data_IF_419430967484
#
_entry.id   IF_419430967484
#
_cell.length_a   1.000
_cell.length_b   1.000
_cell.length_c   1.000
_cell.angle_alpha   90.00
_cell.angle_beta   90.00
_cell.angle_gamma   90.00
#
_symmetry.space_group_name_H-M   'P 1'
#
loop_
_entity.id
_entity.type
_entity.pdbx_description
1 polymer ?
#
# COMPACT_ATOMS: atom_id res chain seq x y z
N UNK A 1 -40.79 20.58 -32.66
CA UNK A 1 -40.23 19.40 -31.93
C UNK A 1 -39.06 19.60 -31.03
N UNK A 2 -39.63 19.42 -29.28
CA UNK A 2 -38.56 19.64 -28.48
C UNK A 2 -38.35 18.20 -28.38
N UNK A 3 -36.40 18.62 -28.55
CA UNK A 3 -35.82 17.60 -28.28
C UNK A 3 -35.28 16.96 -26.66
N UNK A 4 -35.99 16.25 -26.51
CA UNK A 4 -36.22 15.23 -24.99
C UNK A 4 -34.53 14.89 -24.72
N UNK A 5 -33.95 15.60 -24.05
CA UNK A 5 -32.49 15.62 -22.75
C UNK A 5 -32.94 14.37 -22.40
N UNK A 6 -32.52 13.36 -22.94
CA UNK A 6 -32.45 12.48 -21.83
C UNK A 6 -31.51 12.66 -20.80
N UNK A 7 -32.00 12.21 -19.27
CA UNK A 7 -31.54 12.43 -18.51
C UNK A 7 -30.25 11.48 -18.58
N UNK A 8 -29.11 11.09 -18.89
CA UNK A 8 -28.21 10.11 -17.96
C UNK A 8 -28.33 9.83 -16.77
N UNK A 9 -29.27 8.62 -16.53
CA UNK A 9 -29.26 7.81 -15.01
C UNK A 9 -27.83 7.56 -14.63
N UNK A 10 -27.23 8.02 -13.62
CA UNK A 10 -25.99 7.43 -13.09
C UNK A 10 -26.49 6.46 -11.90
N UNK A 11 -25.86 5.49 -12.28
CA UNK A 11 -26.21 4.14 -11.06
C UNK A 11 -24.54 3.70 -9.82
N UNK A 12 -24.90 3.99 -8.98
CA UNK A 12 -23.85 3.93 -8.26
C UNK A 12 -24.23 2.56 -7.19
N UNK A 13 -22.84 2.50 -6.81
CA UNK A 13 -22.90 1.22 -6.01
C UNK A 13 -23.18 1.77 -4.25
N UNK A 14 -23.92 1.06 -3.21
CA UNK A 14 -24.02 1.78 -1.92
C UNK A 14 -22.73 0.56 -1.32
N UNK A 15 -21.77 1.56 -0.63
CA UNK A 15 -20.64 0.55 0.09
C UNK A 15 -21.22 1.12 1.55
N UNK A 16 -20.35 -0.01 2.55
CA UNK A 16 -19.95 0.76 3.80
C UNK A 16 -18.70 1.65 3.91
N UNK A 17 -18.47 2.86 4.48
CA UNK A 17 -17.59 3.14 4.27
C UNK A 17 -17.18 3.07 5.40
N UNK A 18 -15.69 1.94 4.84
CA UNK A 18 -14.78 1.74 6.15
C UNK A 18 -13.57 2.39 6.30
N UNK A 19 -14.29 3.69 6.49
CA UNK A 19 -13.34 4.78 7.81
C UNK A 19 -14.36 5.04 8.48
N UNK A 20 -15.29 4.60 8.55
CA UNK A 20 -16.44 5.48 9.55
C UNK A 20 -16.46 5.49 10.89
N UNK A 21 -15.31 4.47 11.13
CA UNK A 21 -15.31 4.20 13.06
C UNK A 21 -14.07 4.52 12.99
N UNK A 22 -13.13 5.13 12.16
CA UNK A 22 -11.72 5.71 12.57
C UNK A 22 -11.27 7.60 12.80
N UNK A 23 -10.55 7.12 13.56
CA UNK A 23 -10.06 8.59 13.68
C UNK A 23 -9.04 9.10 13.30
N UNK A 24 -8.87 10.35 12.15
CA UNK A 24 -7.50 10.32 11.52
C UNK A 24 -6.94 9.04 11.09
N UNK A 25 -7.83 7.94 10.07
CA UNK A 25 -7.36 6.88 9.72
C UNK A 25 -5.83 7.62 9.13
N UNK A 26 -4.86 6.53 9.10
CA UNK A 26 -3.66 6.26 8.18
C UNK A 26 -4.49 5.24 7.03
N UNK A 27 -4.26 5.23 5.99
CA UNK A 27 -4.84 4.67 4.81
C UNK A 27 -3.85 3.79 3.81
N UNK A 28 -4.31 2.68 3.48
CA UNK A 28 -2.41 1.92 2.47
C UNK A 28 -3.48 1.17 1.71
N UNK A 29 -3.63 1.45 0.47
CA UNK A 29 -3.97 0.34 -0.84
C UNK A 29 -2.79 -0.20 -1.19
N UNK A 30 -2.77 -1.63 -1.37
CA UNK A 30 -2.12 -2.96 -2.03
C UNK A 30 -2.81 -3.46 -2.97
N UNK A 31 -2.25 -3.27 -3.85
CA UNK A 31 -2.75 -4.05 -5.50
C UNK A 31 -2.29 -5.35 -5.02
N UNK A 32 -3.17 -6.68 -5.08
CA UNK A 32 -2.94 -7.62 -5.02
C UNK A 32 -2.74 -8.69 -6.46
N UNK A 33 -2.18 -9.82 -6.19
CA UNK A 33 -2.31 -10.69 -7.21
C UNK A 33 -0.62 -10.04 -8.20
N UNK A 34 -0.14 -11.58 -8.60
CA UNK A 34 1.22 -11.32 -9.64
C UNK A 34 1.02 -10.69 -11.11
N UNK A 35 -0.25 -10.66 -11.34
CA UNK A 35 -0.81 -9.87 -12.69
C UNK A 35 -1.86 -8.94 -12.54
N UNK A 36 -1.77 -7.98 -13.36
CA UNK A 36 -2.76 -6.80 -13.04
C UNK A 36 -3.78 -6.65 -14.13
N UNK A 37 -3.95 -7.64 -15.59
CA UNK A 37 -4.76 -7.91 -16.82
C UNK A 37 -5.55 -8.78 -16.55
N UNK A 38 -6.60 -8.95 -17.36
CA UNK A 38 -6.91 -10.27 -17.58
C UNK A 38 -6.76 -10.59 -18.68
N UNK A 39 -6.61 -11.95 -19.03
CA UNK A 39 -6.15 -12.65 -20.37
C UNK A 39 -7.36 -11.99 -21.33
N UNK A 40 -7.86 -12.08 -21.59
CA UNK A 40 -9.04 -11.43 -22.42
C UNK A 40 -8.29 -10.01 -22.74
N UNK A 41 -8.06 -9.19 -22.43
CA UNK A 41 -7.52 -8.10 -22.39
C UNK A 41 -6.35 -8.21 -22.74
N UNK A 42 -5.35 -9.12 -22.56
CA UNK A 42 -4.03 -9.44 -23.72
C UNK A 42 -4.55 -10.02 -25.31
N UNK A 43 -5.59 -10.91 -25.05
CA UNK A 43 -6.01 -11.83 -26.28
C UNK A 43 -6.35 -10.62 -27.27
N UNK A 44 -7.27 -9.93 -26.83
CA UNK A 44 -7.79 -8.48 -27.69
C UNK A 44 -7.33 -7.80 -28.07
N UNK A 45 -5.83 -7.44 -27.55
CA UNK A 45 -4.36 -6.53 -27.89
C UNK A 45 -4.07 -7.17 -29.24
N UNK A 46 -3.68 -8.64 -28.90
CA UNK A 46 -3.28 -9.02 -30.19
C UNK A 46 -4.16 -9.04 -31.53
N UNK A 47 -5.22 -9.15 -31.50
CA UNK A 47 -5.87 -9.30 -32.55
C UNK A 47 -6.70 -7.82 -32.87
N UNK A 48 -6.30 -6.90 -31.90
CA UNK A 48 -6.64 -5.52 -32.49
C UNK A 48 -5.69 -3.87 -31.38
N UNK A 49 -4.51 -3.93 -31.80
CA UNK A 49 -3.95 -3.36 -30.73
C UNK A 49 -4.08 -2.04 -30.88
N UNK A 50 -4.73 -1.76 -29.55
CA UNK A 50 -5.21 0.11 -29.70
C UNK A 50 -3.99 1.04 -28.60
N UNK A 51 -3.31 1.97 -28.91
CA UNK A 51 -2.41 2.64 -29.11
C UNK A 51 -3.12 3.44 -27.32
N UNK A 52 -2.00 3.93 -26.92
CA UNK A 52 -2.66 4.76 -25.69
C UNK A 52 -1.13 5.70 -25.70
N UNK A 53 -1.48 7.07 -25.88
CA UNK A 53 -0.55 8.04 -25.26
C UNK A 53 -0.22 8.13 -24.24
N UNK A 54 -1.70 8.45 -23.44
CA UNK A 54 -1.61 8.64 -21.97
C UNK A 54 -0.76 7.52 -20.57
N UNK A 55 -0.31 6.39 -21.75
CA UNK A 55 0.35 5.37 -21.13
C UNK A 55 2.12 5.32 -21.23
N UNK A 56 1.96 5.85 -22.76
CA UNK A 56 3.29 6.28 -23.24
C UNK A 56 3.87 7.69 -22.51
N UNK A 57 3.19 8.65 -21.92
CA UNK A 57 3.89 9.18 -21.51
C UNK A 57 3.81 9.12 -19.84
N UNK A 58 2.88 8.59 -19.22
CA UNK A 58 3.40 8.20 -18.06
C UNK A 58 4.97 7.18 -17.79
N UNK A 59 4.72 6.26 -18.74
CA UNK A 59 6.26 5.22 -18.95
C UNK A 59 7.59 6.22 -19.42
N UNK A 60 7.62 6.69 -19.99
CA UNK A 60 8.80 8.29 -19.80
C UNK A 60 8.89 8.62 -18.97
N UNK A 61 8.11 9.47 -18.37
CA UNK A 61 7.95 10.07 -17.08
C UNK A 61 9.07 9.13 -16.04
N UNK A 62 8.86 7.88 -15.70
CA UNK A 62 9.56 7.11 -14.95
C UNK A 62 10.68 6.73 -15.30
N UNK A 63 11.01 5.85 -17.12
CA UNK A 63 11.65 5.75 -17.31
C UNK A 63 11.65 6.04 -18.74
N UNK A 64 12.76 6.85 -19.49
CA UNK A 64 12.62 7.68 -20.94
C UNK A 64 13.26 5.94 -21.55
N UNK A 65 13.69 5.04 -21.61
CA UNK A 65 14.33 4.39 -22.47
C UNK A 65 13.48 2.70 -22.00
N UNK A 66 12.61 2.56 -21.41
CA UNK A 66 11.86 1.32 -20.95
C UNK A 66 10.82 1.35 -22.30
N UNK A 67 10.04 2.37 -23.40
CA UNK A 67 10.04 2.26 -25.29
C UNK A 67 10.89 1.41 -25.92
N UNK A 68 10.07 1.12 -26.57
CA UNK A 68 11.28 0.46 -27.62
C UNK A 68 10.86 1.85 -28.85
N UNK A 69 12.00 1.79 -29.72
CA UNK A 69 11.69 2.61 -31.04
C UNK A 69 10.88 2.70 -32.11
N UNK A 70 9.73 1.94 -32.31
CA UNK A 70 8.60 1.76 -32.80
C UNK A 70 7.55 2.78 -31.54
N UNK A 71 7.08 2.27 -30.44
CA UNK A 71 6.83 3.20 -29.19
C UNK A 71 7.19 4.38 -28.61
N UNK A 72 7.98 4.62 -29.24
CA UNK A 72 8.81 6.17 -29.38
C UNK A 72 8.25 6.80 -30.74
N UNK A 73 8.48 6.28 -31.64
CA UNK A 73 8.00 6.89 -33.14
C UNK A 73 6.42 7.22 -33.03
N UNK A 74 5.86 6.06 -32.36
CA UNK A 74 4.32 6.36 -32.58
C UNK A 74 4.11 7.80 -31.00
N UNK A 75 4.56 7.72 -30.32
CA UNK A 75 4.17 8.06 -28.72
C UNK A 75 3.16 7.55 -28.07
N UNK A 76 3.50 6.31 -27.91
CA UNK A 76 2.41 5.27 -27.27
C UNK A 76 2.34 3.80 -27.34
N UNK A 77 1.81 3.22 -26.46
CA UNK A 77 2.28 2.15 -26.33
C UNK A 77 0.77 1.42 -25.91
N UNK A 78 0.53 -0.26 -26.17
CA UNK A 78 -0.36 -0.81 -25.65
C UNK A 78 -0.83 -1.16 -24.29
N UNK A 79 -2.12 -0.83 -23.58
CA UNK A 79 -2.43 -1.26 -22.61
C UNK A 79 -1.34 -2.29 -21.80
N UNK A 80 -1.74 -3.92 -22.17
CA UNK A 80 -1.44 -4.64 -21.98
C UNK A 80 0.45 -4.64 -21.88
N UNK A 81 1.48 -3.86 -22.56
CA UNK A 81 2.71 -4.00 -22.63
C UNK A 81 2.76 -3.08 -21.37
N UNK A 82 2.22 -1.67 -21.56
CA UNK A 82 2.21 -1.05 -19.81
C UNK A 82 1.94 -1.77 -18.56
N UNK A 83 1.11 -2.41 -18.65
CA UNK A 83 0.92 -3.00 -17.01
C UNK A 83 2.00 -4.29 -17.26
N UNK A 84 2.33 -4.77 -18.09
CA UNK A 84 3.77 -6.01 -18.31
C UNK A 84 4.64 -5.04 -17.50
N UNK A 85 5.26 -3.75 -17.98
CA UNK A 85 6.29 -3.21 -17.64
C UNK A 85 6.24 -2.96 -16.16
N UNK A 86 4.76 -2.14 -16.00
CA UNK A 86 4.71 -1.64 -14.22
C UNK A 86 5.15 -2.76 -13.40
N UNK A 87 4.47 -3.92 -13.86
CA UNK A 87 4.63 -5.51 -13.06
C UNK A 87 6.11 -5.52 -13.02
N UNK A 88 6.92 -5.25 -13.66
CA UNK A 88 8.31 -5.78 -14.11
C UNK A 88 9.40 -4.68 -13.08
N UNK A 89 8.90 -3.47 -13.29
CA UNK A 89 9.34 -1.95 -12.09
C UNK A 89 9.02 -2.08 -10.51
N UNK A 90 8.01 -3.00 -10.48
CA UNK A 90 6.90 -2.99 -8.95
C UNK A 90 7.40 -4.40 -8.23
N UNK A 91 6.70 -4.52 -7.08
CA UNK A 91 6.88 -5.69 -6.69
C UNK A 91 5.88 -7.09 -7.39
N UNK A 92 5.08 -6.36 -7.72
CA UNK A 92 3.89 -7.10 -8.54
C UNK A 92 4.35 -8.80 -8.72
N UNK A 93 5.15 -8.53 -9.86
CA UNK A 93 6.09 -9.97 -10.75
C UNK A 93 6.53 -10.86 -9.38
N UNK A 94 7.37 -10.28 -8.48
CA UNK A 94 8.40 -10.99 -7.37
C UNK A 94 7.36 -11.35 -6.31
N UNK A 95 6.73 -10.26 -5.74
CA UNK A 95 6.00 -10.66 -4.44
C UNK A 95 4.53 -10.81 -4.40
N UNK A 96 3.58 -10.58 -5.66
CA UNK A 96 2.22 -10.88 -5.86
C UNK A 96 1.62 -9.64 -5.28
N UNK A 97 2.53 -8.43 -5.25
CA UNK A 97 1.58 -7.39 -4.48
C UNK A 97 2.29 -6.16 -4.90
N UNK A 98 1.52 -5.13 -4.95
CA UNK A 98 2.53 -3.60 -4.91
C UNK A 98 2.06 -2.64 -4.08
N UNK A 99 2.33 -1.67 -3.43
CA UNK A 99 1.71 -0.47 -2.84
C UNK A 99 1.37 0.30 -4.06
N UNK A 100 -0.52 1.17 -3.80
CA UNK A 100 -0.83 1.54 -4.66
C UNK A 100 -0.21 3.57 -4.15
N UNK A 101 -0.60 3.57 -3.02
CA UNK A 101 -0.71 4.83 -2.29
C UNK A 101 -0.58 4.47 -0.64
N UNK A 102 -0.52 6.00 -0.03
CA UNK A 102 -0.26 5.74 1.50
C UNK A 102 -1.39 7.59 1.56
N UNK A 103 -1.70 7.60 2.92
CA UNK A 103 -2.39 8.86 3.24
C UNK A 103 -2.34 8.46 4.74
N UNK A 104 -1.36 9.72 5.55
CA UNK A 104 -1.46 9.40 7.28
C UNK A 104 -2.14 9.99 7.80
N UNK A 105 -2.35 9.83 9.29
CA UNK A 105 -3.22 10.83 9.87
C UNK A 105 -3.26 12.23 9.95
N UNK A 106 -1.30 12.80 9.47
CA UNK A 106 -0.89 14.02 9.08
C UNK A 106 -2.10 15.10 7.61
N UNK A 107 -2.73 13.88 7.24
CA UNK A 107 -3.27 14.06 5.63
C UNK A 107 -2.10 14.36 4.84
N UNK A 108 -1.16 13.96 4.52
CA UNK A 108 0.13 13.95 4.03
C UNK A 108 -0.13 12.60 3.24
N UNK A 109 -0.46 12.71 1.57
CA UNK A 109 -0.60 11.45 0.92
C UNK A 109 0.65 11.27 -0.15
N UNK A 110 1.15 10.45 -0.37
CA UNK A 110 2.21 9.46 -1.70
C UNK A 110 1.36 8.39 -2.36
N UNK A 111 1.57 8.81 -3.54
CA UNK A 111 1.39 7.51 -4.71
C UNK A 111 2.96 7.38 -5.27
N UNK A 112 3.49 7.46 -4.79
CA UNK A 112 5.39 7.52 -5.56
C UNK A 112 5.47 6.00 -4.97
N UNK A 113 5.15 5.03 -5.65
CA UNK A 113 5.34 3.53 -5.57
C UNK A 113 6.21 2.77 -6.51
N UNK A 114 6.10 3.63 -7.42
CA UNK A 114 5.72 2.87 -8.88
C UNK A 114 7.03 2.18 -9.34
N UNK A 115 8.47 2.20 -8.68
CA UNK A 115 9.21 1.86 -8.56
C UNK A 115 9.92 1.28 -7.17
N UNK A 116 9.01 1.02 -6.51
CA UNK A 116 9.24 -0.23 -5.25
C UNK A 116 9.11 -1.01 -5.26
N UNK A 117 9.83 -2.00 -5.14
CA UNK A 117 10.21 -3.70 -5.67
C UNK A 117 10.96 -4.36 -4.86
N UNK A 118 11.95 -3.82 -4.57
CA UNK A 118 12.96 -4.88 -3.25
C UNK A 118 12.13 -5.11 -2.39
N UNK A 119 12.01 -6.21 -1.37
CA UNK A 119 11.85 -6.30 -0.17
C UNK A 119 11.69 -5.52 1.41
N UNK A 120 13.21 -4.95 0.39
CA UNK A 120 13.82 -3.87 1.61
C UNK A 120 12.84 -2.47 1.35
N UNK A 121 12.93 -1.92 0.14
CA UNK A 121 11.63 -0.83 -0.02
C UNK A 121 10.38 -1.05 0.38
N UNK A 122 9.63 -2.17 0.22
CA UNK A 122 8.41 -2.49 0.68
C UNK A 122 8.42 -2.75 2.42
N UNK A 123 9.82 -2.81 2.96
CA UNK A 123 9.78 -3.26 4.49
C UNK A 123 9.67 -1.13 4.79
N UNK A 124 10.58 -0.66 3.88
CA UNK A 124 10.52 1.02 4.37
C UNK A 124 9.28 1.27 4.11
N UNK A 125 8.68 1.24 3.56
CA UNK A 125 7.41 2.09 3.05
C UNK A 125 6.31 1.43 4.50
N UNK A 126 6.38 0.38 4.83
CA UNK A 126 5.55 -0.15 6.04
C UNK A 126 5.92 0.39 7.04
N UNK A 127 7.18 0.04 7.45
CA UNK A 127 7.90 1.35 8.44
C UNK A 127 7.06 2.61 8.72
N UNK A 128 7.39 3.58 7.21
CA UNK A 128 6.72 4.88 7.03
C UNK A 128 5.38 4.72 7.53
N UNK A 129 4.65 4.07 7.17
CA UNK A 129 3.60 3.89 7.11
C UNK A 129 2.91 3.46 8.87
N UNK A 130 3.49 2.80 9.42
CA UNK A 130 3.39 2.48 10.59
C UNK A 130 3.70 3.35 11.94
N UNK A 131 4.33 4.68 11.40
CA UNK A 131 5.32 5.28 12.05
C UNK A 131 4.80 5.79 13.21
N UNK A 132 5.12 5.76 14.69
CA UNK A 132 4.11 6.06 15.58
C UNK A 132 2.97 5.19 16.35
N UNK A 133 3.11 4.14 15.46
CA UNK A 133 1.95 3.40 15.74
C UNK A 133 2.64 1.63 15.87
N UNK A 134 3.53 1.45 16.14
CA UNK A 134 3.92 0.27 16.79
C UNK A 134 2.81 -0.91 16.62
N UNK A 135 2.52 -0.68 17.71
CA UNK A 135 1.38 -1.66 18.20
C UNK A 135 0.24 -2.41 17.40
N UNK A 136 0.29 -1.54 16.43
CA UNK A 136 -0.82 -1.88 15.25
C UNK A 136 -0.50 -3.33 14.60
N UNK A 137 1.00 -3.37 14.08
CA UNK A 137 1.06 -4.33 13.36
C UNK A 137 0.84 -6.09 13.68
N UNK A 138 0.79 -6.38 14.67
CA UNK A 138 0.24 -7.90 15.03
C UNK A 138 -1.13 -7.69 14.74
N UNK A 139 -2.24 -6.79 15.15
CA UNK A 139 -3.33 -6.87 13.90
C UNK A 139 -3.45 -6.81 12.47
N UNK A 140 -2.74 -6.37 12.08
CA UNK A 140 -2.77 -6.60 10.63
C UNK A 140 -2.24 -7.75 10.03
N UNK A 141 -1.55 -8.47 10.86
CA UNK A 141 -1.16 -9.94 10.79
C UNK A 141 -1.99 -11.04 11.13
N UNK A 142 -2.64 -10.81 12.27
CA UNK A 142 -4.13 -11.44 12.25
C UNK A 142 -4.99 -11.21 11.37
N UNK A 143 -5.54 -10.20 11.06
CA UNK A 143 -6.05 -9.91 10.15
C UNK A 143 -6.18 -10.44 8.58
N UNK A 144 -4.55 -10.40 8.64
CA UNK A 144 -4.45 -11.36 6.67
C UNK A 144 -4.37 -12.46 6.82
N UNK A 145 -4.02 -13.13 8.36
CA UNK A 145 -3.78 -14.74 8.29
C UNK A 145 -5.63 -15.11 8.34
N UNK A 146 -6.60 -14.03 9.09
CA UNK A 146 -7.85 -14.50 9.25
C UNK A 146 -8.48 -14.50 7.55
N UNK A 147 -8.35 -13.40 6.78
CA UNK A 147 -8.26 -13.35 5.61
C UNK A 147 -7.83 -14.47 4.69
N UNK A 148 -6.91 -15.43 5.12
CA UNK A 148 -6.38 -16.04 4.07
C UNK A 148 -6.77 -17.47 4.58
N UNK A 149 -7.08 -17.50 5.40
CA UNK A 149 -7.80 -18.40 6.26
C UNK A 149 -9.37 -18.66 5.42
N UNK A 150 -10.06 -17.69 5.16
CA UNK A 150 -11.33 -17.18 4.73
C UNK A 150 -11.39 -17.48 3.26
N UNK A 151 -10.27 -17.04 2.51
CA UNK A 151 -10.36 -17.10 1.10
C UNK A 151 -10.03 -18.57 0.70
N UNK A 152 -9.04 -19.22 1.42
CA UNK A 152 -8.83 -21.07 1.59
C UNK A 152 -10.46 -21.47 1.02
N UNK A 153 -11.43 -21.48 1.48
CA UNK A 153 -12.84 -22.53 1.44
C UNK A 153 -13.79 -21.24 0.80
N UNK A 154 -13.36 -20.17 0.52
CA UNK A 154 -14.32 -19.43 -0.35
C UNK A 154 -14.73 -20.08 -1.56
N UNK A 155 -15.84 -20.45 -1.41
CA UNK A 155 -16.46 -21.13 -3.40
C UNK A 155 -15.93 -19.77 -4.07
N UNK A 156 -16.47 -18.49 -3.84
CA UNK A 156 -16.45 -17.25 -5.17
C UNK A 156 -15.31 -17.25 -5.41
N UNK A 157 -13.96 -17.16 -4.38
CA UNK A 157 -12.81 -17.38 -4.65
C UNK A 157 -12.42 -18.07 -5.39
N UNK A 158 -12.01 -18.97 -5.38
CA UNK A 158 -11.72 -20.80 -6.11
C UNK A 158 -12.43 -20.65 -7.65
N UNK A 159 -13.73 -20.07 -7.49
CA UNK A 159 -14.28 -20.00 -9.14
C UNK A 159 -13.85 -18.69 -9.73
N UNK A 160 -13.07 -17.69 -8.82
CA UNK A 160 -13.19 -16.38 -9.58
C UNK A 160 -11.63 -16.03 -10.20
N UNK A 161 -11.41 -15.14 -11.03
CA UNK A 161 -9.73 -14.72 -11.27
C UNK A 161 -10.23 -13.71 -11.04
N UNK A 162 -9.34 -12.99 -9.93
CA UNK A 162 -9.20 -11.80 -9.15
C UNK A 162 -8.28 -11.08 -9.36
N UNK A 163 -8.65 -10.09 -10.68
CA UNK A 163 -7.70 -9.07 -11.09
C UNK A 163 -7.43 -7.90 -10.64
N UNK A 164 -6.94 -7.50 -10.08
CA UNK A 164 -6.78 -5.37 -10.04
C UNK A 164 -7.53 -4.88 -9.02
N UNK A 165 -8.36 -6.36 -8.21
CA UNK A 165 -8.29 -5.91 -6.73
C UNK A 165 -6.93 -5.22 -5.94
N UNK A 166 -7.53 -4.96 -4.33
CA UNK A 166 -6.62 -4.35 -3.44
C UNK A 166 -7.04 -4.67 -2.35
N UNK A 167 -6.04 -5.16 -1.01
CA UNK A 167 -6.04 -4.48 -0.19
C UNK A 167 -5.82 -3.47 0.92
N UNK A 168 -7.36 -2.85 0.77
CA UNK A 168 -6.95 -1.24 1.68
C UNK A 168 -6.98 -1.90 3.31
N UNK A 169 -5.78 -1.51 3.43
CA UNK A 169 -4.81 -1.42 5.03
C UNK A 169 -5.32 0.23 5.83
N UNK A 170 -5.76 0.22 6.56
CA UNK A 170 -6.70 1.38 7.44
C UNK A 170 -6.50 1.15 9.32
N UNK A 171 -5.65 2.51 9.90
CA UNK A 171 -5.72 2.31 11.21
C UNK A 171 -6.00 3.54 11.56
N UNK A 172 -5.93 3.26 12.65
CA UNK A 172 -5.63 4.89 13.74
C UNK A 172 -5.04 4.25 15.17
N UNK A 173 -5.13 5.14 16.09
CA UNK A 173 -4.24 5.17 17.19
C UNK A 173 -4.96 3.77 17.87
N UNK A 174 -6.27 3.29 18.11
CA UNK A 174 -6.31 2.12 18.95
C UNK A 174 -6.83 0.62 17.90
N UNK A 175 -7.51 1.04 16.51
CA UNK A 175 -7.99 0.47 15.43
C UNK A 175 -7.13 0.34 14.39
N UNK A 176 -7.25 -1.17 13.77
CA UNK A 176 -6.38 -1.19 12.72
C UNK A 176 -7.65 -2.79 12.13
N UNK A 177 -7.38 -2.41 10.57
CA UNK A 177 -8.65 -3.50 9.83
C UNK A 177 -7.86 -3.97 7.99
N UNK A 178 -8.16 -4.67 7.55
CA UNK A 178 -7.64 -4.62 6.01
C UNK A 178 -9.09 -5.28 5.36
N UNK A 179 -9.57 -4.68 4.44
CA UNK A 179 -10.67 -5.40 3.65
C UNK A 179 -10.09 -5.44 2.05
N UNK A 180 -11.06 -6.34 1.57
CA UNK A 180 -10.60 -6.52 0.06
C UNK A 180 -11.33 -5.69 -0.76
N UNK A 181 -10.79 -4.56 -1.74
CA UNK A 181 -11.77 -3.82 -2.66
C UNK A 181 -11.69 -4.17 -3.95
N UNK A 182 -12.36 -3.73 -4.40
CA UNK A 182 -12.33 -3.15 -6.27
C UNK A 182 -12.04 -4.15 -7.15
N UNK A 183 -13.40 -5.04 -7.26
CA UNK A 183 -13.82 -6.51 -7.61
C UNK A 183 -14.17 -5.87 -8.78
N UNK A 184 -14.14 -4.61 -9.49
CA UNK A 184 -14.37 -4.60 -11.07
C UNK A 184 -14.18 -5.35 -12.31
N UNK A 185 -12.74 -5.86 -12.18
CA UNK A 185 -12.11 -7.03 -12.88
C UNK A 185 -12.01 -8.27 -12.43
N UNK A 186 -12.52 -8.81 -11.42
CA UNK A 186 -12.84 -10.01 -10.51
C UNK A 186 -14.02 -10.43 -11.49
N UNK A 187 -13.47 -11.83 -12.02
CA UNK A 187 -14.59 -12.20 -13.29
C UNK A 187 -14.72 -13.88 -12.70
N UNK A 188 -15.86 -14.22 -13.43
CA UNK A 188 -16.00 -15.98 -13.41
C UNK A 188 -15.31 -16.50 -14.03
N UNK A 189 -14.75 -17.87 -13.50
CA UNK A 189 -14.04 -18.65 -14.30
C UNK A 189 -14.82 -19.60 -15.17
N UNK A 190 -14.48 -19.70 -16.34
CA UNK A 190 -15.16 -20.83 -17.28
C UNK A 190 -15.74 -22.17 -16.10
N UNK A 191 -17.19 -22.49 -17.00
CA UNK A 191 -17.69 -23.74 -16.04
C UNK A 191 -16.69 -25.60 -15.24
N UNK A 192 -17.00 -25.57 -14.74
CA UNK A 192 -15.89 -26.45 -13.32
C UNK A 192 -14.77 -26.52 -13.74
N UNK A 193 -14.48 -25.18 -13.74
CA UNK A 193 -12.51 -24.33 -13.61
C UNK A 193 -12.60 -24.05 -12.38
N UNK A 194 -12.00 -24.38 -11.70
CA UNK A 194 -10.85 -23.78 -10.16
C UNK A 194 -9.54 -23.38 -9.94
N UNK A 195 -9.10 -22.37 -9.98
CA UNK A 195 -7.25 -21.79 -9.33
C UNK A 195 -7.23 -21.99 -7.68
N UNK A 196 -6.05 -22.27 -7.65
CA UNK A 196 -5.41 -22.55 -6.44
C UNK A 196 -4.35 -21.39 -6.21
N UNK A 197 -4.33 -19.74 -7.09
CA UNK A 197 -4.23 -18.69 -6.07
C UNK A 197 -2.80 -18.37 -5.73
N UNK A 198 -1.87 -19.73 -6.06
CA UNK A 198 -0.77 -19.90 -5.63
C UNK A 198 0.02 -20.66 -6.92
N UNK A 199 -0.63 -21.18 -7.79
CA UNK A 199 0.35 -21.76 -9.35
C UNK A 199 0.50 -20.60 -9.73
N UNK A 200 1.71 -21.05 -10.65
CA UNK A 200 2.26 -19.74 -11.06
C UNK A 200 1.53 -19.70 -12.96
N UNK A 201 1.21 -18.19 -12.49
CA UNK A 201 0.43 -17.90 -13.67
C UNK A 201 0.92 -18.51 -15.58
N UNK A 202 0.12 -18.75 -16.33
CA UNK A 202 0.38 -19.03 -17.77
C UNK A 202 -0.61 -18.81 -18.47
N UNK A 203 -0.91 -18.43 -19.71
CA UNK A 203 -1.76 -18.17 -20.21
C UNK A 203 -2.83 -19.46 -20.13
N UNK A 204 -4.24 -18.66 -20.11
CA UNK A 204 -4.74 -20.33 -20.19
C UNK A 204 -5.28 -21.32 -18.70
N UNK A 205 -4.63 -20.87 -17.98
CA UNK A 205 -4.47 -21.40 -16.78
C UNK A 205 -5.45 -20.47 -15.85
N UNK A 206 -5.95 -19.05 -15.97
CA UNK A 206 -6.26 -17.93 -15.09
C UNK A 206 -5.45 -17.93 -14.13
N UNK A 207 -4.23 -18.14 -13.34
CA UNK A 207 -3.81 -17.97 -11.66
C UNK A 207 -3.50 -16.50 -11.36
N UNK A 208 -3.91 -16.30 -10.43
CA UNK A 208 -3.86 -14.50 -10.33
C UNK A 208 -2.83 -14.12 -9.31
N UNK A 209 -2.29 -15.25 -9.07
CA UNK A 209 -1.57 -15.34 -7.45
C UNK A 209 -1.61 -14.41 -6.30
N UNK A 210 -2.96 -14.20 -6.07
CA UNK A 210 -3.61 -13.36 -5.28
C UNK A 210 -2.68 -13.94 -3.72
N UNK A 211 -3.23 -15.46 -3.44
CA UNK A 211 -2.55 -15.80 -2.28
C UNK A 211 -0.97 -15.56 -2.13
N UNK A 212 0.06 -16.01 -3.17
CA UNK A 212 1.41 -15.49 -3.14
C UNK A 212 1.22 -13.91 -2.55
N UNK A 213 0.68 -13.22 -2.99
CA UNK A 213 0.89 -11.96 -2.53
C UNK A 213 0.17 -11.59 -0.77
N UNK A 214 -0.97 -11.93 -0.44
CA UNK A 214 -0.87 -12.31 1.15
C UNK A 214 -0.15 -12.84 1.94
N UNK A 215 0.64 -13.81 1.77
CA UNK A 215 1.90 -15.05 2.04
C UNK A 215 2.88 -14.03 2.24
N UNK A 216 3.36 -12.74 1.16
CA UNK A 216 4.14 -12.23 0.92
C UNK A 216 4.01 -11.40 2.00
N UNK A 217 3.08 -10.63 2.21
CA UNK A 217 2.39 -9.24 3.03
C UNK A 217 2.58 -10.08 4.59
N UNK A 218 2.00 -11.17 4.92
CA UNK A 218 2.13 -12.00 6.31
C UNK A 218 3.56 -11.88 6.65
N UNK A 219 4.21 -12.52 5.97
CA UNK A 219 6.22 -12.62 5.99
C UNK A 219 6.61 -11.75 6.48
N UNK A 220 6.65 -10.23 5.45
CA UNK A 220 6.88 -9.20 5.46
C UNK A 220 6.84 -8.53 6.85
N UNK A 221 5.30 -8.39 7.06
CA UNK A 221 5.25 -7.96 8.51
C UNK A 221 5.52 -8.48 9.61
N UNK A 222 5.77 -10.14 9.54
CA UNK A 222 6.46 -11.01 10.89
C UNK A 222 7.80 -10.76 10.71
N UNK A 223 8.61 -10.34 9.80
CA UNK A 223 10.09 -9.87 9.82
C UNK A 223 9.85 -8.76 10.53
N UNK A 224 9.21 -7.80 10.46
CA UNK A 224 9.19 -6.16 10.87
C UNK A 224 8.93 -6.27 12.41
N UNK A 225 7.88 -7.38 12.60
CA UNK A 225 7.50 -7.24 14.22
C UNK A 225 8.85 -7.95 14.79
N UNK A 226 9.31 -8.74 14.46
CA UNK A 226 10.86 -9.53 14.86
C UNK A 226 11.96 -8.18 15.07
N UNK A 227 11.92 -7.58 14.01
CA UNK A 227 12.98 -6.62 14.33
C UNK A 227 12.50 -5.75 14.99
N UNK A 228 11.14 -4.87 15.30
CA UNK A 228 10.75 -4.35 16.14
C UNK A 228 11.13 -4.41 17.74
N UNK A 229 10.91 -6.18 18.07
CA UNK A 229 10.80 -6.32 18.66
C UNK A 229 12.76 -6.40 19.57
N UNK A 230 13.50 -6.77 18.84
CA UNK A 230 15.05 -6.63 18.85
C UNK A 230 15.50 -5.11 18.94
N UNK A 231 15.17 -4.19 18.37
CA UNK A 231 15.30 -3.14 18.55
C UNK A 231 15.17 -2.28 19.84
N UNK A 232 13.71 -2.67 20.50
CA UNK A 232 13.12 -2.41 21.41
C UNK A 232 14.07 -2.84 22.65
N UNK A 233 14.90 -4.27 22.50
CA UNK A 233 15.55 -4.60 23.37
C UNK A 233 16.73 -4.21 23.50
N UNK A 234 17.35 -3.58 22.94
CA UNK A 234 19.04 -2.89 22.86
C UNK A 234 18.05 -1.50 23.37
N UNK A 235 17.40 -0.96 23.33
CA UNK A 235 17.23 0.23 23.68
C UNK A 235 16.89 0.13 25.40
N UNK A 236 16.32 -1.00 25.91
CA UNK A 236 16.44 -1.07 27.00
C UNK A 236 17.46 -1.68 27.25
N UNK A 237 18.55 -2.16 27.42
CA UNK A 237 19.83 -2.74 27.56
C UNK A 237 20.60 -1.31 27.64
N UNK A 238 20.43 -0.48 26.11
CA UNK A 238 21.40 0.90 26.42
C UNK A 238 21.47 1.62 27.10
N UNK A 239 20.00 1.98 27.94
CA UNK A 239 19.30 3.01 28.85
C UNK A 239 19.56 2.68 29.83
N UNK A 240 19.76 1.02 30.27
CA UNK A 240 20.22 0.83 31.88
C UNK A 240 21.80 1.14 32.36
N UNK A 241 22.47 1.66 31.67
CA UNK A 241 23.93 1.68 31.49
C UNK A 241 24.62 3.05 32.69
N UNK A 242 23.61 4.29 32.98
CA UNK A 242 23.75 4.99 33.73
C UNK A 242 23.24 5.44 34.95
N UNK A 243 24.04 4.59 35.93
CA UNK A 243 23.42 4.51 37.43
C UNK A 243 24.00 4.02 38.23
N UNK A 244 25.42 4.36 38.42
CA UNK A 244 26.35 3.86 40.20
C UNK A 244 27.41 4.84 40.16
N UNK A 245 27.46 5.53 41.33
CA UNK A 245 28.76 6.44 41.53
C UNK A 245 28.32 7.50 42.83
N UNK A 246 27.93 6.60 43.82
CA UNK A 246 27.79 7.51 45.03
C UNK A 246 29.29 7.71 45.92
N UNK A 247 29.30 9.15 46.05
CA UNK A 247 30.44 9.61 47.34
C UNK A 247 30.34 11.19 47.84
N UNK A 248 30.08 10.71 48.91
CA UNK A 248 29.89 12.24 50.07
C UNK A 248 30.64 13.01 50.21
N UNK A 249 30.50 14.18 50.82
CA UNK A 249 31.28 15.18 50.93
C UNK A 249 30.45 16.53 51.08
N UNK A 250 30.34 16.87 52.90
CA UNK A 250 29.73 17.72 53.36
C UNK A 250 30.60 19.22 53.29
N UNK A 251 30.30 20.89 53.26
CA UNK A 251 30.25 21.84 53.93
C UNK A 251 30.04 23.03 53.51
N UNK A 252 29.49 23.56 54.32
CA UNK A 252 28.95 25.35 54.63
C UNK A 252 29.44 26.52 53.16
N UNK A 253 28.33 27.47 53.47
CA UNK A 253 28.47 28.39 52.01
C UNK A 253 27.29 29.31 52.19
N UNK A 254 27.39 30.54 52.61
CA UNK A 254 26.52 31.51 52.54
C UNK A 254 26.37 32.40 51.59
N UNK A 255 25.28 33.35 51.35
CA UNK A 255 25.45 34.51 50.23
C UNK A 255 24.04 33.84 49.17
N UNK A 256 22.86 34.57 49.23
CA UNK A 256 22.55 36.45 49.19
C UNK A 256 22.09 36.01 47.62
N UNK A 257 20.49 36.73 47.73
CA UNK A 257 19.47 37.77 47.10
C UNK A 257 19.88 37.55 45.37
N UNK A 258 18.33 37.15 45.33
CA UNK A 258 16.99 37.16 44.13
C UNK A 258 17.60 38.32 43.24
N UNK A 259 17.07 38.48 41.47
CA UNK A 259 16.35 37.93 40.76
C UNK A 259 16.52 37.84 39.44
N UNK A 260 14.63 37.50 39.03
CA UNK A 260 14.84 36.94 37.59
C UNK A 260 14.17 37.96 36.76
N UNK A 261 14.81 37.49 35.39
CA UNK A 261 13.89 38.57 34.33
C UNK A 261 13.12 37.89 33.82
N UNK A 262 11.99 38.76 33.57
CA UNK A 262 10.60 38.50 33.11
C UNK A 262 11.17 38.73 31.07
N UNK A 263 10.78 37.48 30.25
CA UNK A 263 11.27 37.96 29.01
C UNK A 263 9.43 38.08 28.46
N UNK A 264 9.54 39.10 27.23
CA UNK A 264 8.35 39.97 26.90
C UNK A 264 7.80 39.28 25.99
N UNK A 265 6.50 39.14 25.66
CA UNK A 265 6.03 39.12 24.39
C UNK A 265 6.15 39.63 22.76
N UNK A 266 6.06 38.91 21.89
CA UNK A 266 6.56 39.62 20.85
C UNK A 266 5.29 39.18 19.73
N UNK A 267 5.06 40.58 18.93
CA UNK A 267 3.90 40.51 18.40
C UNK A 267 3.41 39.25 17.16
N UNK A 268 2.45 39.21 16.76
CA UNK A 268 1.95 38.60 15.56
C UNK A 268 1.98 39.47 13.98
N UNK A 269 2.41 39.09 12.99
CA UNK A 269 2.09 40.23 12.00
C UNK A 269 0.84 39.05 11.07
N UNK A 270 0.06 39.64 10.11
CA UNK A 270 -0.41 38.91 9.49
C UNK A 270 -0.48 38.58 8.00
N UNK A 271 0.15 37.46 7.14
CA UNK A 271 0.39 37.51 6.50
C UNK A 271 -1.11 37.56 5.31
N UNK A 272 -1.06 38.76 3.66
CA UNK A 272 -2.30 39.27 3.28
C UNK A 272 -2.07 38.11 2.15
N UNK A 273 -3.72 37.86 1.69
CA UNK A 273 -3.92 37.48 0.43
C UNK A 273 -3.25 36.75 -0.65
#
# INVERSE_FOLDING_TARGET
LAISKFRLLSVYLQLQDLLSDYVQPCVMDCKVGVRTYLEEELSKAKEKPKLRKDMYDKMIQIDAQAPNAEEHAAKAVTKPRYMVWRETISSTATLGFRIEGIKKSDGTSSKDFKTTKSREQIKSAFREFLSGHPHILPRYIQRLRAIRATLAVSEFFQTHEVIGSSLLFVHDQTHASVWLIDFAKTVALPPHMRIDHYSAWKVGNHEDGYLIGINNLIDIFVELQAANEVESVADAVSGSGSGSGSGSGSASGSGSVSPAPAFSGQEEEPSKM
#
